data_IF_204644822256
#
_entry.id   IF_204644822256
#
_cell.length_a   1.000
_cell.length_b   1.000
_cell.length_c   1.000
_cell.angle_alpha   90.00
_cell.angle_beta   90.00
_cell.angle_gamma   90.00
#
_symmetry.space_group_name_H-M   'P 1'
#
loop_
_entity.id
_entity.type
_entity.pdbx_description
1 polymer ?
#
# COMPACT_ATOMS: atom_id res chain seq x y z
N UNK A 1 -13.41 -60.53 -18.53
CA UNK A 1 -14.18 -59.60 -17.87
C UNK A 1 -13.78 -58.18 -17.34
N UNK A 2 -12.27 -58.30 -16.59
CA UNK A 2 -12.05 -56.88 -16.78
C UNK A 2 -11.25 -55.79 -17.59
N UNK A 3 -11.32 -56.39 -18.56
CA UNK A 3 -10.87 -55.63 -20.52
C UNK A 3 -12.43 -54.62 -20.21
N UNK A 4 -13.58 -55.58 -20.28
CA UNK A 4 -14.51 -54.56 -21.03
C UNK A 4 -14.82 -53.91 -20.01
N UNK A 5 -14.55 -54.26 -18.17
CA UNK A 5 -14.98 -52.89 -17.00
C UNK A 5 -13.77 -51.67 -17.50
N UNK A 6 -12.85 -52.29 -17.73
CA UNK A 6 -11.58 -50.91 -18.19
C UNK A 6 -12.25 -50.44 -18.85
N UNK A 7 -12.77 -50.63 -20.37
CA UNK A 7 -13.26 -50.03 -21.34
C UNK A 7 -14.36 -48.92 -21.20
N UNK A 8 -15.56 -49.48 -20.25
CA UNK A 8 -16.93 -49.32 -19.73
C UNK A 8 -16.51 -48.21 -19.13
N UNK A 9 -15.50 -48.32 -18.16
CA UNK A 9 -14.58 -47.02 -17.00
C UNK A 9 -14.20 -45.98 -17.42
N UNK A 10 -13.22 -46.33 -18.49
CA UNK A 10 -12.53 -45.39 -19.65
C UNK A 10 -13.85 -45.00 -20.49
N UNK A 11 -14.32 -45.30 -21.07
CA UNK A 11 -15.40 -44.40 -21.89
C UNK A 11 -16.38 -43.43 -21.35
N UNK A 12 -16.70 -43.54 -19.85
CA UNK A 12 -17.67 -42.72 -18.93
C UNK A 12 -16.73 -41.76 -18.54
N UNK A 13 -15.52 -41.76 -18.10
CA UNK A 13 -14.50 -40.84 -17.77
C UNK A 13 -14.59 -39.96 -18.62
N UNK A 14 -13.95 -41.03 -19.71
CA UNK A 14 -13.74 -39.43 -21.14
C UNK A 14 -15.29 -38.74 -21.40
N UNK A 15 -16.25 -39.49 -21.69
CA UNK A 15 -17.03 -38.87 -22.07
C UNK A 15 -17.38 -37.36 -21.30
N UNK A 16 -17.51 -37.67 -19.81
CA UNK A 16 -17.70 -36.96 -18.30
C UNK A 16 -16.69 -35.84 -19.07
N UNK A 17 -15.45 -35.81 -18.94
CA UNK A 17 -14.21 -34.61 -18.92
C UNK A 17 -14.90 -34.36 -20.61
N UNK A 18 -15.55 -34.80 -21.33
CA UNK A 18 -15.83 -34.21 -23.03
C UNK A 18 -16.55 -33.23 -22.52
N UNK A 19 -18.52 -33.44 -22.04
CA UNK A 19 -19.09 -33.01 -21.51
C UNK A 19 -18.32 -31.89 -20.80
N UNK A 20 -17.88 -31.65 -19.79
CA UNK A 20 -17.18 -30.31 -19.64
C UNK A 20 -16.69 -29.71 -20.08
N UNK A 21 -16.39 -29.71 -21.01
CA UNK A 21 -15.34 -28.76 -22.40
C UNK A 21 -15.85 -28.29 -23.19
N UNK A 22 -17.58 -29.35 -23.57
CA UNK A 22 -18.55 -28.54 -24.54
C UNK A 22 -19.19 -27.65 -23.44
N UNK A 23 -19.82 -28.01 -22.06
CA UNK A 23 -20.34 -27.19 -21.10
C UNK A 23 -19.25 -25.83 -21.18
N UNK A 24 -18.33 -25.97 -21.36
CA UNK A 24 -17.29 -24.35 -20.89
C UNK A 24 -17.54 -23.99 -22.25
N UNK A 25 -17.47 -24.07 -23.71
CA UNK A 25 -17.59 -23.73 -24.68
C UNK A 25 -18.89 -23.02 -24.71
N UNK A 26 -20.25 -23.23 -24.67
CA UNK A 26 -21.17 -22.46 -24.65
C UNK A 26 -21.78 -21.14 -23.70
N UNK A 27 -20.46 -20.90 -23.05
CA UNK A 27 -20.54 -19.15 -22.64
C UNK A 27 -21.66 -19.11 -21.67
N UNK A 28 -22.25 -20.26 -21.30
CA UNK A 28 -23.63 -20.16 -20.35
C UNK A 28 -23.34 -20.25 -18.78
N UNK A 29 -23.53 -19.83 -17.41
CA UNK A 29 -23.67 -20.17 -16.31
C UNK A 29 -24.26 -21.02 -16.04
N UNK A 30 -22.69 -21.95 -15.48
CA UNK A 30 -23.42 -23.71 -15.25
C UNK A 30 -22.81 -23.60 -14.03
N UNK A 31 -23.59 -24.53 -12.82
CA UNK A 31 -23.20 -25.17 -11.88
C UNK A 31 -22.77 -26.36 -11.96
N UNK A 32 -21.93 -26.72 -11.85
CA UNK A 32 -21.54 -28.27 -11.73
C UNK A 32 -21.13 -28.94 -10.66
N UNK A 33 -21.54 -30.08 -10.19
CA UNK A 33 -21.66 -30.72 -8.88
C UNK A 33 -21.04 -32.01 -9.41
N UNK A 34 -19.79 -32.50 -8.42
CA UNK A 34 -19.14 -33.73 -8.86
C UNK A 34 -18.58 -34.22 -7.91
N UNK A 35 -18.08 -35.62 -7.82
CA UNK A 35 -17.05 -36.47 -7.23
C UNK A 35 -15.95 -36.91 -7.79
N UNK A 36 -15.73 -36.49 -9.35
CA UNK A 36 -14.66 -36.56 -9.69
C UNK A 36 -13.69 -35.89 -9.97
N UNK A 37 -12.60 -36.69 -9.29
CA UNK A 37 -11.03 -36.03 -9.17
C UNK A 37 -10.78 -35.38 -10.26
N UNK A 38 -10.76 -36.01 -11.44
CA UNK A 38 -10.28 -35.57 -13.07
C UNK A 38 -10.87 -34.38 -13.31
N UNK A 39 -12.27 -34.00 -13.10
CA UNK A 39 -12.90 -32.62 -13.70
C UNK A 39 -12.10 -32.02 -12.48
N UNK A 40 -12.09 -32.18 -10.88
CA UNK A 40 -11.51 -31.01 -9.92
C UNK A 40 -10.83 -30.75 -10.88
N UNK A 41 -9.57 -31.55 -11.22
CA UNK A 41 -8.01 -30.72 -12.02
C UNK A 41 -8.58 -30.04 -13.07
N UNK A 42 -9.00 -30.70 -14.34
CA UNK A 42 -9.36 -29.62 -14.81
C UNK A 42 -10.14 -28.37 -15.11
N UNK A 43 -10.57 -28.28 -14.41
CA UNK A 43 -11.53 -27.32 -13.60
C UNK A 43 -10.26 -26.35 -13.21
N UNK A 44 -9.72 -26.51 -12.64
CA UNK A 44 -8.60 -25.80 -12.01
C UNK A 44 -7.54 -25.10 -13.31
N UNK A 45 -7.54 -25.59 -13.85
CA UNK A 45 -6.77 -25.67 -15.52
C UNK A 45 -6.99 -24.86 -16.38
N UNK A 46 -8.57 -24.73 -16.31
CA UNK A 46 -8.97 -23.86 -17.25
C UNK A 46 -9.34 -22.40 -16.74
N UNK A 47 -9.10 -21.14 -17.06
CA UNK A 47 -9.43 -20.03 -17.40
C UNK A 47 -11.13 -19.50 -17.00
N UNK A 48 -11.95 -20.36 -18.07
CA UNK A 48 -13.31 -20.04 -17.40
C UNK A 48 -13.94 -21.10 -16.51
N UNK A 49 -13.34 -21.54 -16.17
CA UNK A 49 -13.99 -22.64 -14.58
C UNK A 49 -13.29 -21.98 -13.36
N UNK A 50 -13.83 -21.95 -12.10
CA UNK A 50 -13.52 -21.77 -10.66
C UNK A 50 -14.31 -23.25 -9.79
N UNK A 51 -13.01 -24.02 -9.27
CA UNK A 51 -13.45 -24.60 -8.34
C UNK A 51 -14.50 -24.49 -6.92
N UNK A 52 -15.20 -24.77 -6.71
CA UNK A 52 -15.40 -24.64 -5.57
C UNK A 52 -15.35 -25.89 -4.79
N UNK A 53 -15.55 -25.48 -3.59
CA UNK A 53 -16.15 -26.82 -2.44
C UNK A 53 -16.80 -26.20 -1.25
N UNK A 54 -17.63 -27.11 -1.08
CA UNK A 54 -18.26 -27.10 0.68
C UNK A 54 -17.23 -27.27 1.65
N UNK A 55 -17.05 -26.61 2.98
CA UNK A 55 -16.66 -26.82 4.01
C UNK A 55 -17.07 -27.85 5.08
N UNK A 56 -16.15 -28.81 5.56
CA UNK A 56 -16.38 -29.72 6.40
C UNK A 56 -15.83 -29.44 7.70
N UNK A 57 -15.85 -30.22 8.57
CA UNK A 57 -15.80 -29.72 9.73
C UNK A 57 -15.07 -31.65 9.77
N UNK A 58 -13.79 -31.94 9.79
CA UNK A 58 -12.88 -33.24 9.64
C UNK A 58 -13.42 -33.52 11.08
N UNK A 59 -13.15 -32.83 12.53
CA UNK A 59 -12.99 -33.74 13.17
C UNK A 59 -14.22 -34.12 13.99
N UNK A 60 -15.25 -33.05 13.58
CA UNK A 60 -16.86 -33.46 13.43
C UNK A 60 -17.56 -34.63 12.70
N UNK A 61 -16.71 -34.39 11.52
CA UNK A 61 -17.19 -35.09 10.10
C UNK A 61 -18.74 -34.40 9.67
N UNK A 62 -18.92 -33.27 10.01
CA UNK A 62 -20.21 -32.86 9.52
C UNK A 62 -20.15 -31.21 8.26
N UNK A 63 -20.93 -31.17 8.22
CA UNK A 63 -21.09 -30.39 6.77
C UNK A 63 -21.02 -28.98 7.85
N UNK A 64 -20.35 -27.83 6.97
CA UNK A 64 -20.44 -26.27 7.43
C UNK A 64 -21.19 -25.29 6.57
N UNK A 65 -21.66 -26.40 5.70
CA UNK A 65 -22.52 -25.52 4.89
C UNK A 65 -22.04 -24.14 4.23
N UNK A 66 -20.59 -23.76 3.99
CA UNK A 66 -20.13 -23.02 3.64
C UNK A 66 -19.25 -22.76 2.30
N UNK A 67 -19.80 -22.67 1.27
CA UNK A 67 -19.09 -22.65 -0.19
C UNK A 67 -17.16 -21.53 -0.31
N UNK A 68 -16.08 -22.56 -0.41
CA UNK A 68 -15.24 -22.04 -0.56
C UNK A 68 -15.22 -21.64 -2.32
N UNK A 69 -14.65 -20.60 -2.47
CA UNK A 69 -14.65 -21.03 -3.91
C UNK A 69 -12.65 -20.87 -4.18
N UNK A 70 -12.23 -21.22 -5.29
CA UNK A 70 -11.14 -20.95 -6.14
C UNK A 70 -10.39 -22.44 -5.79
N UNK A 71 -10.64 -23.47 -4.76
CA UNK A 71 -10.11 -24.83 -4.54
C UNK A 71 -11.11 -25.82 -4.07
N UNK A 72 -10.62 -26.97 -4.81
CA UNK A 72 -11.40 -28.21 -5.28
C UNK A 72 -11.19 -28.68 -3.37
N UNK A 73 -12.21 -29.31 -3.26
CA UNK A 73 -12.59 -30.33 -1.83
C UNK A 73 -12.25 -31.34 -1.97
N UNK A 74 -11.45 -32.00 -0.88
CA UNK A 74 -11.36 -33.33 -0.22
C UNK A 74 -12.83 -34.10 -0.47
N UNK A 75 -12.80 -35.20 -0.96
CA UNK A 75 -13.39 -36.53 -0.78
C UNK A 75 -13.69 -36.99 0.65
N UNK A 76 -14.17 -37.08 1.15
CA UNK A 76 -14.54 -37.58 3.00
C UNK A 76 -14.96 -38.96 2.66
N UNK A 77 -15.20 -39.58 1.49
CA UNK A 77 -16.42 -40.66 1.46
C UNK A 77 -16.19 -41.75 2.49
N UNK A 78 -14.70 -42.04 2.94
CA UNK A 78 -14.29 -43.30 3.55
C UNK A 78 -14.09 -42.99 4.71
N UNK A 79 -14.10 -41.71 4.95
CA UNK A 79 -13.90 -41.25 6.92
C UNK A 79 -15.34 -41.00 7.36
N UNK A 80 -16.14 -40.65 6.23
CA UNK A 80 -17.79 -40.33 6.70
C UNK A 80 -17.99 -41.75 6.92
N UNK A 81 -18.12 -42.88 5.95
CA UNK A 81 -18.46 -44.25 6.17
C UNK A 81 -17.79 -45.32 7.60
N UNK A 82 -16.93 -44.60 7.72
CA UNK A 82 -16.51 -44.88 9.01
C UNK A 82 -17.11 -44.57 10.46
N UNK A 83 -17.32 -43.11 10.28
CA UNK A 83 -18.04 -42.69 11.29
C UNK A 83 -20.09 -42.83 11.34
N UNK A 84 -20.06 -43.17 10.66
CA UNK A 84 -21.76 -43.57 10.01
C UNK A 84 -21.68 -45.39 10.49
N UNK A 85 -20.40 -46.22 10.79
CA UNK A 85 -20.49 -47.48 11.31
C UNK A 85 -19.99 -48.48 10.43
N UNK A 86 -19.51 -47.90 9.58
CA UNK A 86 -18.91 -49.32 8.46
C UNK A 86 -17.84 -49.67 9.07
N UNK A 87 -18.07 -51.08 9.41
CA UNK A 87 -16.87 -51.89 9.66
C UNK A 87 -15.12 -51.61 9.01
N UNK A 88 -13.90 -51.31 9.88
CA UNK A 88 -12.72 -50.76 9.30
C UNK A 88 -12.29 -51.98 8.22
N UNK A 89 -12.55 -53.25 8.58
CA UNK A 89 -11.76 -54.21 7.56
C UNK A 89 -12.60 -54.18 6.02
N UNK A 90 -13.84 -53.58 6.07
CA UNK A 90 -14.90 -53.52 4.83
C UNK A 90 -14.31 -52.18 4.09
N UNK A 91 -14.00 -51.30 4.72
CA UNK A 91 -13.25 -49.75 4.13
C UNK A 91 -11.81 -49.85 3.89
N UNK A 92 -10.85 -50.80 4.55
CA UNK A 92 -9.68 -51.60 3.87
C UNK A 92 -9.58 -52.31 2.67
N UNK A 93 -10.63 -53.00 2.51
CA UNK A 93 -11.29 -54.15 1.64
C UNK A 93 -11.44 -53.09 0.18
N UNK A 94 -12.40 -51.99 0.64
CA UNK A 94 -12.43 -50.99 -0.70
C UNK A 94 -11.29 -50.40 -1.51
N UNK A 95 -10.34 -49.55 -0.08
CA UNK A 95 -9.17 -49.32 -0.45
C UNK A 95 -8.25 -49.98 -1.18
N UNK A 96 -8.06 -51.09 -1.09
CA UNK A 96 -7.37 -51.92 -1.79
C UNK A 96 -8.02 -52.37 -3.46
N UNK A 97 -9.37 -51.92 -3.41
CA UNK A 97 -9.95 -52.40 -5.09
C UNK A 97 -10.21 -51.13 -5.63
N UNK A 98 -9.67 -50.11 -5.07
CA UNK A 98 -9.45 -48.92 -5.84
C UNK A 98 -8.16 -48.83 -6.43
N UNK A 99 -7.70 -48.14 -7.94
CA UNK A 99 -6.95 -47.85 -8.31
C UNK A 99 -5.94 -47.10 -7.84
N UNK A 100 -4.58 -47.24 -7.56
CA UNK A 100 -4.06 -46.43 -6.53
C UNK A 100 -3.60 -45.05 -7.06
N UNK A 101 -3.77 -45.03 -8.63
CA UNK A 101 -3.88 -43.31 -9.06
C UNK A 101 -4.99 -42.98 -8.74
N UNK A 102 -5.87 -43.27 -8.81
CA UNK A 102 -7.08 -42.62 -8.37
C UNK A 102 -7.09 -41.92 -6.53
N UNK A 103 -6.85 -43.09 -5.67
CA UNK A 103 -6.28 -42.67 -4.75
C UNK A 103 -5.33 -41.82 -4.33
N UNK A 104 -4.16 -41.90 -5.06
CA UNK A 104 -3.02 -40.68 -4.64
C UNK A 104 -3.76 -39.28 -5.20
N UNK A 105 -4.56 -39.11 -6.70
CA UNK A 105 -5.00 -37.94 -6.78
C UNK A 105 -5.82 -37.41 -5.73
N UNK A 106 -7.01 -38.56 -5.17
CA UNK A 106 -7.72 -37.42 -3.84
C UNK A 106 -7.00 -37.26 -2.91
N UNK A 107 -5.48 -37.79 -2.85
CA UNK A 107 -4.62 -37.57 -1.21
C UNK A 107 -4.05 -36.39 -1.54
N UNK A 108 -4.21 -36.44 -2.69
CA UNK A 108 -3.17 -35.09 -3.35
C UNK A 108 -3.84 -33.78 -3.54
N UNK A 109 -5.01 -34.05 -3.96
CA UNK A 109 -6.07 -32.98 -3.64
C UNK A 109 -6.18 -32.52 -2.65
N UNK A 110 -6.61 -33.40 -1.60
CA UNK A 110 -6.57 -33.14 0.32
C UNK A 110 -5.50 -32.18 0.25
N UNK A 111 -4.21 -32.61 0.35
CA UNK A 111 -2.81 -31.38 0.59
C UNK A 111 -3.23 -30.66 0.14
N UNK A 112 -3.55 -30.33 -1.18
CA UNK A 112 -3.91 -28.80 -1.60
C UNK A 112 -4.93 -28.24 -1.01
N UNK A 113 -5.92 -28.94 -0.57
CA UNK A 113 -6.83 -27.97 0.20
C UNK A 113 -6.38 -27.56 1.69
N UNK A 114 -5.95 -28.54 2.21
CA UNK A 114 -5.16 -28.26 3.50
C UNK A 114 -4.16 -26.88 3.14
N UNK A 115 -3.21 -26.87 2.38
CA UNK A 115 -2.30 -25.73 2.14
C UNK A 115 -3.13 -24.70 1.88
N UNK A 116 -4.41 -24.79 1.03
CA UNK A 116 -4.87 -23.23 0.90
C UNK A 116 -5.77 -22.61 2.06
N UNK A 117 -6.17 -23.95 2.85
CA UNK A 117 -6.99 -23.13 3.71
C UNK A 117 -5.99 -22.76 5.21
N UNK A 118 -4.82 -23.34 5.44
CA UNK A 118 -3.73 -22.46 5.89
C UNK A 118 -3.41 -21.65 5.57
N UNK A 119 -2.39 -21.52 4.06
CA UNK A 119 -2.42 -20.05 3.32
C UNK A 119 -3.66 -18.98 3.64
N UNK A 120 -4.88 -18.95 3.23
CA UNK A 120 -5.82 -18.06 3.85
C UNK A 120 -6.04 -17.60 5.28
N UNK A 121 -5.98 -18.67 5.97
CA UNK A 121 -5.26 -17.95 7.86
C UNK A 121 -4.34 -17.33 8.37
N UNK A 122 -3.53 -17.87 7.44
CA UNK A 122 -2.15 -16.62 7.34
C UNK A 122 -2.42 -15.58 6.63
N UNK A 123 -2.63 -15.52 5.53
CA UNK A 123 -2.91 -14.52 4.95
C UNK A 123 -3.98 -13.58 6.04
N UNK A 124 -5.00 -13.76 6.31
CA UNK A 124 -5.84 -12.99 7.29
C UNK A 124 -5.25 -12.31 8.23
N UNK A 125 -4.10 -13.20 9.03
CA UNK A 125 -3.14 -12.74 9.91
C UNK A 125 -2.51 -11.84 9.67
N UNK A 126 -1.71 -11.71 8.42
CA UNK A 126 -0.65 -10.89 7.80
C UNK A 126 -1.53 -9.33 7.86
N UNK A 127 -3.16 -9.31 7.24
CA UNK A 127 -3.32 -8.32 6.41
C UNK A 127 -3.74 -7.93 8.16
N UNK A 128 -4.13 -8.33 8.97
CA UNK A 128 -4.76 -7.66 10.09
C UNK A 128 -3.47 -7.24 10.96
N UNK A 129 -2.09 -7.65 10.68
CA UNK A 129 -0.84 -7.34 11.17
C UNK A 129 -0.69 -5.94 10.75
N UNK A 130 -0.33 -6.11 9.12
CA UNK A 130 -0.38 -4.44 8.30
C UNK A 130 -1.44 -3.75 9.19
N UNK A 131 -2.55 -3.96 8.80
CA UNK A 131 -3.28 -2.57 9.33
C UNK A 131 -2.84 -2.15 10.84
N UNK A 132 -2.35 -3.08 11.54
CA UNK A 132 -2.41 -2.16 12.66
C UNK A 132 -0.47 -1.82 13.02
N UNK A 133 0.22 -2.02 12.26
CA UNK A 133 1.73 -1.52 12.02
C UNK A 133 1.15 0.07 11.56
N UNK A 134 0.24 -0.30 10.50
CA UNK A 134 -0.24 1.12 9.17
C UNK A 134 -0.66 2.17 10.68
N UNK A 135 -2.10 1.86 11.20
CA UNK A 135 -2.09 2.78 12.27
C UNK A 135 -1.20 3.00 13.23
N UNK A 136 -0.58 1.80 13.46
CA UNK A 136 0.99 2.45 14.62
C UNK A 136 2.01 3.84 14.13
N UNK A 137 2.14 3.00 12.77
CA UNK A 137 3.06 4.43 12.35
C UNK A 137 2.24 5.82 11.93
N UNK A 138 1.12 5.80 11.42
CA UNK A 138 0.80 7.21 11.68
C UNK A 138 0.08 7.26 13.03
N UNK A 139 0.38 7.39 14.31
CA UNK A 139 0.11 7.60 15.39
C UNK A 139 1.56 7.70 15.98
N UNK A 140 2.05 7.41 15.16
CA UNK A 140 4.10 7.84 15.69
C UNK A 140 4.87 9.46 14.41
N UNK A 141 3.83 9.42 13.36
CA UNK A 141 4.15 10.39 12.62
C UNK A 141 3.19 11.72 13.04
N UNK A 142 1.70 11.19 13.77
CA UNK A 142 1.17 12.63 14.78
C UNK A 142 1.94 13.48 16.13
N UNK A 143 2.89 12.09 16.58
CA UNK A 143 3.40 12.29 17.85
C UNK A 143 4.68 13.22 17.42
N UNK A 144 5.67 13.21 15.79
CA UNK A 144 6.89 13.35 15.78
C UNK A 144 5.96 14.86 15.34
N UNK A 145 5.55 15.10 14.47
CA UNK A 145 4.38 16.60 14.23
C UNK A 145 4.69 16.79 15.47
N UNK A 146 3.75 16.47 16.33
CA UNK A 146 3.37 17.52 17.61
C UNK A 146 4.69 17.41 18.75
N UNK A 147 5.71 16.54 18.58
CA UNK A 147 7.08 17.19 19.15
C UNK A 147 7.64 18.17 18.72
N UNK A 148 7.75 17.93 17.30
CA UNK A 148 8.22 19.31 15.93
C UNK A 148 7.71 20.25 16.57
N UNK A 149 6.23 20.69 16.81
CA UNK A 149 5.46 21.68 17.26
C UNK A 149 6.18 22.51 18.25
N UNK A 150 6.44 21.57 19.47
CA UNK A 150 6.55 21.91 20.99
C UNK A 150 8.16 22.05 20.80
N UNK A 151 8.59 21.99 20.17
CA UNK A 151 10.64 21.71 19.57
C UNK A 151 10.28 23.43 19.34
N UNK A 152 9.39 23.72 18.21
CA UNK A 152 10.03 24.80 17.64
C UNK A 152 9.06 26.23 18.58
N UNK A 153 7.89 25.82 19.02
CA UNK A 153 7.23 26.67 20.34
C UNK A 153 8.29 26.76 21.74
N UNK A 154 9.09 26.01 21.70
CA UNK A 154 9.94 26.46 22.63
C UNK A 154 11.40 27.01 22.59
N UNK A 155 11.42 26.88 21.10
CA UNK A 155 12.60 27.72 20.24
C UNK A 155 12.37 29.19 20.25
N UNK A 156 10.79 29.69 19.70
CA UNK A 156 11.00 31.10 19.90
C UNK A 156 10.66 31.49 21.26
N UNK A 157 10.17 30.66 21.86
CA UNK A 157 10.46 31.30 23.33
C UNK A 157 11.75 31.53 23.78
N UNK A 158 12.80 30.58 23.71
CA UNK A 158 13.97 30.67 24.08
C UNK A 158 14.45 31.99 23.63
N UNK A 159 14.27 32.28 22.20
CA UNK A 159 15.04 33.90 21.23
C UNK A 159 14.64 34.49 21.60
N UNK A 160 13.24 34.65 22.52
CA UNK A 160 12.53 36.12 22.72
C UNK A 160 13.15 36.11 24.12
N UNK A 161 13.22 35.26 24.95
CA UNK A 161 13.54 35.37 25.90
C UNK A 161 15.42 35.80 26.07
N UNK A 162 16.22 35.16 25.23
CA UNK A 162 17.53 36.14 24.97
C UNK A 162 17.64 37.39 24.54
N UNK A 163 16.50 37.44 23.59
CA UNK A 163 16.18 38.72 22.94
C UNK A 163 15.65 39.74 24.26
N UNK A 164 14.94 39.34 25.31
CA UNK A 164 14.48 40.53 26.71
C UNK A 164 15.49 40.91 27.18
N UNK A 165 16.27 39.40 27.45
CA UNK A 165 17.71 39.70 28.60
C UNK A 165 18.66 40.86 28.01
N UNK A 166 19.12 40.69 26.44
CA UNK A 166 20.16 41.47 25.60
C UNK A 166 19.04 42.93 25.54
N UNK A 167 18.01 43.19 25.71
CA UNK A 167 17.77 44.28 25.64
C UNK A 167 17.83 45.01 27.35
N UNK A 168 17.22 43.98 28.10
CA UNK A 168 17.59 44.18 29.57
C UNK A 168 19.59 44.81 29.70
N UNK A 169 20.35 44.14 29.54
CA UNK A 169 21.70 44.23 29.74
C UNK A 169 21.88 45.76 28.99
N UNK A 170 21.10 46.05 27.59
CA UNK A 170 21.32 47.62 26.90
C UNK A 170 20.78 48.77 27.73
N UNK A 171 19.84 48.45 28.09
CA UNK A 171 19.43 49.29 28.83
C UNK A 171 20.17 49.81 30.49
N UNK A 172 20.30 48.38 31.09
CA UNK A 172 21.04 48.76 32.28
C UNK A 172 22.21 49.10 32.18
N UNK A 173 23.32 49.20 31.34
CA UNK A 173 24.47 50.01 30.76
C UNK A 173 23.85 51.53 30.51
N UNK A 174 22.41 51.69 30.16
CA UNK A 174 21.90 53.44 29.93
C UNK A 174 21.56 53.80 31.08
N UNK A 175 21.03 52.98 32.24
CA UNK A 175 20.84 53.55 33.15
C UNK A 175 22.55 54.10 34.23
N UNK A 176 23.29 52.98 34.30
CA UNK A 176 24.77 53.29 34.12
C UNK A 176 25.36 54.12 33.70
N UNK A 177 25.26 54.77 33.28
CA UNK A 177 25.82 55.52 32.12
C UNK A 177 24.94 57.01 32.59
N UNK A 178 23.60 57.10 32.96
CA UNK A 178 22.67 58.39 33.65
C UNK A 178 23.30 58.18 35.23
N UNK A 179 23.48 57.32 35.80
CA UNK A 179 23.83 57.24 37.22
C UNK A 179 25.24 58.07 37.47
N UNK A 180 26.33 57.80 36.40
CA UNK A 180 27.44 57.94 36.59
C UNK A 180 27.83 59.72 36.21
N UNK A 181 26.52 60.64 36.10
CA UNK A 181 26.32 61.63 36.04
C UNK A 181 26.99 62.83 34.51
N UNK A 182 26.77 61.50 33.37
CA UNK A 182 27.16 62.24 32.22
C UNK A 182 26.01 62.79 31.66
N UNK A 183 26.05 63.89 30.55
CA UNK A 183 25.26 64.92 30.09
C UNK A 183 24.57 63.97 29.12
N UNK A 184 22.83 64.33 29.29
CA UNK A 184 21.63 63.96 28.52
C UNK A 184 22.31 63.59 26.70
N UNK A 185 22.61 64.61 26.41
CA UNK A 185 23.29 64.91 25.36
C UNK A 185 24.21 63.46 24.63
N UNK A 186 24.75 62.88 24.97
CA UNK A 186 26.03 61.54 24.92
C UNK A 186 25.15 60.91 25.58
N UNK A 187 24.03 59.98 26.12
CA UNK A 187 23.13 59.51 26.05
C UNK A 187 22.18 59.37 24.86
N UNK A 188 21.64 60.11 24.87
CA UNK A 188 21.01 60.57 23.12
C UNK A 188 21.48 59.97 21.82
N UNK A 189 22.93 60.25 22.12
CA UNK A 189 23.71 59.71 20.86
C UNK A 189 24.04 58.50 20.51
N UNK A 190 24.16 57.55 21.73
CA UNK A 190 24.39 56.42 22.11
C UNK A 190 23.11 55.62 22.19
N UNK A 191 21.86 55.88 22.23
CA UNK A 191 20.89 55.83 22.25
C UNK A 191 20.33 55.23 20.65
N UNK A 192 21.22 56.92 20.11
CA UNK A 192 20.40 56.44 18.49
C UNK A 192 21.52 55.63 17.59
N UNK A 193 22.55 55.45 17.87
CA UNK A 193 23.51 54.73 17.26
C UNK A 193 23.09 53.24 18.18
N UNK A 194 22.52 52.69 18.85
CA UNK A 194 21.52 51.40 19.43
C UNK A 194 21.01 51.26 18.25
N UNK A 195 19.71 52.22 18.46
CA UNK A 195 18.15 52.28 17.83
C UNK A 195 18.98 52.10 15.68
N UNK A 196 19.47 52.74 15.33
CA UNK A 196 20.64 52.54 14.01
C UNK A 196 20.77 51.09 13.87
N UNK A 197 21.53 50.33 14.85
CA UNK A 197 22.12 49.02 14.59
C UNK A 197 20.97 47.97 14.57
N UNK A 198 19.92 48.45 15.76
CA UNK A 198 18.82 47.50 15.23
C UNK A 198 17.26 47.27 13.97
N UNK A 199 17.46 48.65 13.38
CA UNK A 199 17.63 49.02 12.05
C UNK A 199 18.19 48.18 10.78
N UNK A 200 19.15 48.41 10.59
CA UNK A 200 20.03 47.71 10.11
C UNK A 200 20.13 46.09 10.10
N UNK A 201 19.84 45.49 11.04
CA UNK A 201 19.51 44.07 11.35
C UNK A 201 18.72 43.55 11.07
N UNK A 202 17.50 44.36 11.25
CA UNK A 202 16.13 44.08 10.58
C UNK A 202 15.98 44.29 9.06
N UNK A 203 16.83 44.96 8.26
CA UNK A 203 17.02 45.49 7.27
C UNK A 203 17.73 44.10 6.52
N UNK A 204 18.52 43.55 7.10
CA UNK A 204 19.90 42.30 6.13
C UNK A 204 18.57 41.01 6.57
N UNK A 205 17.98 41.21 7.73
CA UNK A 205 17.09 39.97 7.79
C UNK A 205 15.84 39.54 6.67
N UNK A 206 15.05 40.83 6.22
CA UNK A 206 14.11 40.79 5.16
C UNK A 206 15.04 40.84 3.83
N UNK A 207 16.11 40.90 3.50
CA UNK A 207 16.49 40.48 2.32
C UNK A 207 17.35 38.93 2.05
N UNK A 208 17.68 38.36 3.29
CA UNK A 208 17.93 37.06 3.55
C UNK A 208 16.44 36.24 3.38
N UNK A 209 15.36 36.67 3.98
CA UNK A 209 13.78 35.77 3.51
C UNK A 209 13.64 36.27 1.74
N UNK A 210 13.79 37.62 1.57
CA UNK A 210 13.97 37.27 -0.31
C UNK A 210 15.00 36.39 -0.46
N UNK A 211 16.23 35.97 -0.56
CA UNK A 211 16.69 34.97 -1.07
C UNK A 211 16.63 33.69 -1.07
N UNK A 212 15.36 33.11 -0.22
CA UNK A 212 15.11 31.41 -0.41
C UNK A 212 14.10 31.03 -1.50
N UNK A 213 13.77 32.18 -2.34
CA UNK A 213 13.08 31.77 -3.54
C UNK A 213 13.36 30.43 -4.05
N UNK A 214 13.51 29.30 -3.76
CA UNK A 214 13.16 28.29 -4.19
C UNK A 214 14.26 28.01 -5.61
N UNK A 215 15.25 27.23 -6.01
CA UNK A 215 16.09 26.24 -6.36
C UNK A 215 14.78 24.86 -6.71
N UNK A 216 14.28 25.17 -7.75
CA UNK A 216 12.91 23.97 -8.10
C UNK A 216 13.68 22.87 -8.88
N UNK A 217 13.89 21.98 -8.79
CA UNK A 217 14.51 20.83 -9.27
C UNK A 217 13.50 20.23 -10.50
N UNK A 218 13.41 20.61 -11.56
CA UNK A 218 12.18 20.07 -12.32
C UNK A 218 12.33 19.05 -12.86
N UNK A 219 11.46 18.00 -13.43
CA UNK A 219 11.80 16.67 -13.58
C UNK A 219 11.06 16.81 -15.10
N UNK A 220 11.71 15.71 -15.88
CA UNK A 220 10.97 15.49 -17.42
C UNK A 220 9.88 14.72 -17.46
N UNK A 221 8.70 15.41 -17.69
CA UNK A 221 7.47 14.95 -17.45
C UNK A 221 6.34 15.81 -16.85
N UNK A 222 7.16 16.85 -15.68
CA UNK A 222 6.33 17.76 -15.05
C UNK A 222 5.74 18.57 -15.95
N UNK A 223 4.05 18.99 -15.00
CA UNK A 223 3.46 20.27 -15.92
C UNK A 223 4.06 21.39 -15.36
N UNK A 224 4.07 22.26 -16.23
CA UNK A 224 4.73 23.61 -15.28
C UNK A 224 3.86 25.13 -16.09
N UNK A 225 3.35 25.89 -15.51
CA UNK A 225 2.92 27.08 -15.77
C UNK A 225 4.31 27.87 -16.17
N UNK A 226 3.86 28.64 -16.97
CA UNK A 226 4.73 30.12 -17.29
C UNK A 226 4.25 31.30 -17.00
N UNK A 227 5.08 31.72 -15.83
CA UNK A 227 5.21 33.37 -14.86
C UNK A 227 4.11 34.07 -15.72
N UNK A 228 4.40 33.92 -17.33
CA UNK A 228 3.89 35.60 -17.83
C UNK A 228 2.78 35.06 -19.26
N UNK A 229 2.58 33.65 -18.74
CA UNK A 229 1.27 33.09 -19.51
C UNK A 229 0.52 32.48 -18.93
N UNK A 230 -0.74 32.36 -19.46
CA UNK A 230 -1.83 31.58 -18.66
C UNK A 230 -1.48 29.77 -19.07
N UNK A 231 -0.65 29.46 -20.13
CA UNK A 231 -0.42 27.96 -20.55
C UNK A 231 0.15 27.65 -20.03
N UNK A 232 -0.34 26.34 -19.92
CA UNK A 232 0.51 24.91 -19.28
C UNK A 232 1.21 24.32 -20.02
N UNK A 233 2.46 23.71 -19.81
CA UNK A 233 3.27 22.91 -20.99
C UNK A 233 3.72 21.87 -20.29
N UNK A 234 3.82 20.85 -20.61
CA UNK A 234 4.52 19.30 -19.55
C UNK A 234 5.91 19.63 -20.10
N UNK A 235 7.30 19.40 -19.37
CA UNK A 235 8.89 19.50 -20.05
C UNK A 235 9.16 17.88 -20.66
N UNK A 236 9.77 17.93 -22.04
CA UNK A 236 10.01 17.66 -22.50
C UNK A 236 11.46 17.00 -22.52
N UNK A 237 11.95 18.05 -22.67
CA UNK A 237 13.54 18.39 -21.93
C UNK A 237 13.98 19.12 -21.48
N UNK A 238 15.17 18.53 -20.75
CA UNK A 238 16.24 19.69 -20.01
C UNK A 238 16.94 19.85 -20.35
N UNK A 239 17.37 20.92 -20.42
CA UNK A 239 18.95 21.49 -21.12
C UNK A 239 19.45 22.54 -19.85
N UNK A 240 21.07 23.07 -19.61
CA UNK A 240 21.52 23.38 -18.20
C UNK A 240 20.73 24.77 -18.13
N UNK A 241 20.11 25.30 -18.50
CA UNK A 241 19.34 26.57 -18.11
C UNK A 241 18.16 26.83 -19.04
N UNK A 242 17.35 25.87 -19.43
CA UNK A 242 15.92 26.06 -19.63
C UNK A 242 15.43 25.06 -20.37
N UNK A 243 14.04 24.73 -19.89
CA UNK A 243 12.99 23.52 -20.44
C UNK A 243 12.66 23.65 -22.21
N UNK A 244 12.31 22.81 -22.36
CA UNK A 244 11.47 22.38 -23.98
C UNK A 244 10.39 22.23 -23.10
N UNK A 245 9.28 22.82 -23.49
CA UNK A 245 8.00 22.48 -22.92
C UNK A 245 7.18 21.94 -24.32
N UNK A 246 6.04 21.33 -24.15
CA UNK A 246 4.96 20.94 -25.07
C UNK A 246 3.37 21.41 -24.54
N UNK A 247 3.27 22.58 -25.33
CA UNK A 247 2.05 23.24 -24.99
C UNK A 247 1.55 22.94 -26.48
N UNK A 248 0.00 22.05 -25.88
CA UNK A 248 -1.05 21.26 -27.60
C UNK A 248 0.16 20.75 -28.80
N UNK A 249 -0.05 20.95 -29.66
CA UNK A 249 1.01 20.16 -30.50
C UNK A 249 2.14 21.38 -30.76
N UNK A 250 2.20 22.28 -30.03
CA UNK A 250 3.75 23.05 -30.13
C UNK A 250 4.64 23.16 -29.38
N UNK A 251 5.77 22.87 -29.43
CA UNK A 251 7.32 22.99 -28.79
C UNK A 251 7.54 24.39 -28.40
N UNK A 252 8.12 24.75 -27.40
CA UNK A 252 8.61 25.68 -26.78
C UNK A 252 10.06 25.37 -25.60
N UNK A 253 11.20 26.52 -25.84
CA UNK A 253 12.42 26.74 -25.07
C UNK A 253 12.05 27.46 -23.92
N UNK A 254 11.72 27.55 -23.06
CA UNK A 254 11.48 28.51 -21.79
C UNK A 254 12.34 28.66 -20.60
N UNK A 255 13.31 29.49 -20.06
CA UNK A 255 13.98 29.59 -18.90
C UNK A 255 13.60 29.27 -17.80
N UNK A 256 14.09 28.84 -16.99
CA UNK A 256 13.63 28.02 -15.54
C UNK A 256 13.37 29.29 -14.36
N UNK A 257 13.86 30.39 -14.91
CA UNK A 257 13.55 31.41 -14.40
C UNK A 257 12.06 31.97 -14.30
N UNK A 258 11.01 31.38 -15.56
CA UNK A 258 10.18 31.99 -15.60
C UNK A 258 8.84 30.50 -15.63
N UNK A 259 9.67 29.59 -15.26
CA UNK A 259 8.90 28.58 -14.37
C UNK A 259 7.77 28.28 -13.07
N UNK A 260 7.27 28.17 -13.37
CA UNK A 260 6.17 27.26 -11.94
C UNK A 260 5.89 25.94 -12.31
N UNK A 261 6.00 25.50 -11.22
CA UNK A 261 4.82 23.52 -10.75
C UNK A 261 3.84 24.04 -10.67
N UNK A 262 3.14 23.54 -11.63
CA UNK A 262 1.77 23.50 -11.18
C UNK A 262 1.43 22.43 -10.07
N UNK A 263 1.61 22.00 -8.67
CA UNK A 263 1.01 21.31 -7.79
C UNK A 263 -0.46 20.91 -8.01
N UNK A 264 -0.50 19.66 -8.58
CA UNK A 264 -2.05 18.83 -8.24
C UNK A 264 -2.72 19.35 -7.10
N UNK A 265 -3.84 20.12 -7.55
CA UNK A 265 -4.64 20.29 -6.55
C UNK A 265 -5.57 19.34 -6.64
N UNK A 266 -5.40 18.12 -5.57
CA UNK A 266 -6.18 17.45 -4.99
C UNK A 266 -7.22 18.16 -4.64
N UNK A 267 -8.62 18.12 -5.39
CA UNK A 267 -10.05 18.18 -5.23
C UNK A 267 -10.24 16.87 -5.56
#
# INVERSE_FOLDING_TARGET
MNLVLDQIQFLVVNSLLFFFQELIKLKSQIILTTHYGKIKVMADNNVNSINASMQFDENKLKPLYKLNLGHPGSSFTLEVAKNVGIPEYIIKKVKKSINNKVIKLEDTIKNYHFKALEFEKRKKLLDNSESKLLKKNNLLDDKIKLINQKINHQKKNNELDNKYKQLGEKVSKLITIYKNGKSIKKINIEFKKLIEKELNKKKSERAILKKTDKKYSFKIGDNVKIKNSNQVGRITEIDKQSAKLQIGYANLKVDFSNLKLQTKNNR
#
